data_IF_398376772417
#
_entry.id   IF_398376772417
#
_cell.length_a   1.000
_cell.length_b   1.000
_cell.length_c   1.000
_cell.angle_alpha   90.00
_cell.angle_beta   90.00
_cell.angle_gamma   90.00
#
_symmetry.space_group_name_H-M   'P 1'
#
loop_
_entity.id
_entity.type
_entity.pdbx_description
1 polymer ?
#
# COMPACT_ATOMS: atom_id res chain seq x y z
N UNK A 1 -9.24 -5.97 -5.37
CA UNK A 1 -7.55 -5.07 -4.93
C UNK A 1 -7.31 -4.00 -5.76
N UNK A 2 -6.87 -4.63 -7.13
CA UNK A 2 -6.26 -4.22 -8.44
C UNK A 2 -6.89 -2.52 -9.02
N UNK A 3 -8.15 -2.75 -9.00
CA UNK A 3 -8.84 -1.26 -9.13
C UNK A 3 -9.28 -0.62 -8.31
N UNK A 4 -8.73 -0.48 -7.20
CA UNK A 4 -8.53 0.40 -5.72
C UNK A 4 -7.41 0.82 -5.82
N UNK A 5 -6.44 -0.10 -5.94
CA UNK A 5 -4.70 0.70 -6.19
C UNK A 5 -4.76 1.65 -7.59
N UNK A 6 -5.11 0.88 -8.70
CA UNK A 6 -5.69 1.90 -9.54
C UNK A 6 -5.90 3.20 -9.63
N UNK A 7 -6.66 3.55 -8.44
CA UNK A 7 -7.42 4.29 -8.50
C UNK A 7 -6.53 5.60 -7.60
N UNK A 8 -5.96 4.78 -6.55
CA UNK A 8 -5.19 6.08 -5.57
C UNK A 8 -3.85 6.39 -6.79
N UNK A 9 -3.68 5.57 -7.28
CA UNK A 9 -2.42 6.13 -8.09
C UNK A 9 -2.44 7.35 -9.20
N UNK A 10 -3.62 6.81 -9.66
CA UNK A 10 -4.56 8.34 -10.54
C UNK A 10 -4.37 9.10 -9.55
N UNK A 11 -5.39 9.24 -8.25
CA UNK A 11 -5.55 10.52 -7.51
C UNK A 11 -4.22 10.99 -7.21
N UNK A 12 -2.90 10.48 -6.67
CA UNK A 12 -1.61 10.82 -6.34
C UNK A 12 -0.87 11.82 -7.52
N UNK A 13 -1.11 11.03 -9.22
CA UNK A 13 -0.64 11.64 -10.14
C UNK A 13 -1.48 12.81 -10.58
N UNK A 14 -2.69 12.83 -10.32
CA UNK A 14 -3.05 13.83 -10.76
C UNK A 14 -2.93 15.67 -10.11
N UNK A 15 -2.88 15.15 -8.70
CA UNK A 15 -2.07 15.96 -7.68
C UNK A 15 -0.64 16.10 -7.92
N UNK A 16 -0.11 15.61 -8.31
CA UNK A 16 1.56 15.82 -8.79
C UNK A 16 2.58 15.32 -7.22
N UNK A 17 1.95 14.64 -6.68
CA UNK A 17 2.31 13.59 -5.13
C UNK A 17 3.54 13.14 -5.70
N UNK A 18 4.85 12.93 -5.10
CA UNK A 18 5.95 11.93 -5.87
C UNK A 18 5.52 10.83 -4.47
N UNK A 19 5.41 9.32 -4.85
CA UNK A 19 5.58 8.33 -4.73
C UNK A 19 6.07 7.22 -5.16
N UNK A 20 6.42 6.26 -4.42
CA UNK A 20 6.93 4.90 -4.50
C UNK A 20 6.07 3.72 -4.56
N UNK A 21 5.75 2.71 -6.04
CA UNK A 21 5.29 1.53 -5.39
C UNK A 21 5.87 0.34 -5.19
N UNK A 22 5.28 -0.04 -4.31
CA UNK A 22 6.03 -1.43 -3.69
C UNK A 22 5.25 -2.43 -4.10
N UNK A 23 5.77 -3.50 -4.97
CA UNK A 23 5.03 -4.41 -4.85
C UNK A 23 5.33 -5.65 -4.43
N UNK A 24 4.29 -5.63 -3.80
CA UNK A 24 5.10 -7.01 -1.60
C UNK A 24 4.97 -8.79 -2.57
N UNK A 25 4.03 -8.72 -4.01
CA UNK A 25 4.26 -9.99 -4.48
C UNK A 25 5.06 -10.69 -5.17
N UNK A 26 5.92 -9.90 -5.16
CA UNK A 26 7.56 -9.77 -6.03
C UNK A 26 8.02 -10.88 -5.11
N UNK A 27 8.48 -11.68 -5.97
CA UNK A 27 10.45 -12.63 -5.05
C UNK A 27 10.95 -11.34 -4.29
N UNK A 28 11.41 -11.75 -3.00
CA UNK A 28 12.36 -11.02 -1.93
C UNK A 28 11.69 -9.93 -1.59
N UNK A 29 10.16 -9.59 -1.63
CA UNK A 29 9.53 -8.61 -1.00
C UNK A 29 8.70 -8.77 0.03
N UNK A 30 9.62 -10.22 0.65
CA UNK A 30 8.50 -10.79 1.86
C UNK A 30 8.27 -9.67 2.93
N UNK A 31 9.68 -8.80 3.34
CA UNK A 31 10.12 -7.81 4.47
C UNK A 31 8.73 -6.58 4.50
N UNK A 32 8.76 -6.08 2.58
CA UNK A 32 7.70 -4.94 2.60
C UNK A 32 6.32 -5.94 2.83
N UNK A 33 5.98 -6.85 2.42
CA UNK A 33 4.77 -7.86 3.01
C UNK A 33 3.95 -7.49 4.33
N UNK A 34 5.16 -8.25 5.17
CA UNK A 34 5.25 -8.30 6.68
C UNK A 34 5.14 -6.76 7.27
N UNK A 35 6.08 -5.59 7.09
CA UNK A 35 5.70 -4.54 7.40
C UNK A 35 4.35 -4.11 6.97
N UNK A 36 4.06 -4.34 5.65
CA UNK A 36 2.37 -3.33 5.60
C UNK A 36 1.98 -4.24 6.27
N UNK A 37 1.54 -5.97 6.43
CA UNK A 37 0.58 -6.51 7.21
C UNK A 37 0.74 -6.34 9.14
N UNK A 38 1.79 -5.46 9.23
CA UNK A 38 1.69 -5.60 10.49
C UNK A 38 1.75 -4.08 11.20
N UNK A 39 2.15 -3.09 10.30
CA UNK A 39 1.82 -1.45 10.40
C UNK A 39 0.37 -1.05 10.10
N UNK A 40 -0.56 -2.15 8.89
CA UNK A 40 -1.43 -1.54 8.31
C UNK A 40 -2.88 -2.05 9.17
N UNK A 41 -3.99 -1.04 9.23
CA UNK A 41 -5.32 -1.31 9.90
C UNK A 41 -6.52 -2.27 8.85
N UNK A 42 -6.76 -3.59 9.61
CA UNK A 42 -7.41 -4.64 8.45
C UNK A 42 -8.70 -4.10 9.10
N UNK A 43 -9.54 -3.78 7.78
CA UNK A 43 -10.62 -3.63 7.95
C UNK A 43 -11.83 -4.66 8.03
N UNK A 44 -12.18 -5.56 7.00
CA UNK A 44 -13.21 -6.84 6.67
C UNK A 44 -12.46 -7.82 6.68
N UNK A 45 -11.29 -8.25 6.32
CA UNK A 45 -10.32 -9.20 6.73
C UNK A 45 -9.24 -9.18 7.59
N UNK A 46 -8.53 -10.62 7.21
CA UNK A 46 -8.09 -11.40 8.55
C UNK A 46 -6.62 -10.52 8.56
N UNK A 47 -6.25 -10.05 7.73
CA UNK A 47 -5.31 -8.99 7.13
C UNK A 47 -5.61 -7.61 6.05
N UNK A 48 -4.75 -6.86 6.47
CA UNK A 48 -4.81 -5.79 5.36
C UNK A 48 -4.69 -6.17 3.98
N UNK A 49 -5.43 -5.33 3.04
CA UNK A 49 -5.17 -5.62 1.89
C UNK A 49 -4.70 -4.32 0.83
N UNK A 50 -3.64 -4.36 -0.13
CA UNK A 50 -3.61 -3.11 -0.55
C UNK A 50 -5.02 -2.68 -1.80
N UNK A 51 -5.01 -0.99 -1.50
CA UNK A 51 -3.55 -0.47 -1.41
C UNK A 51 -3.31 -0.25 -0.16
N UNK A 52 -2.21 -0.04 0.72
CA UNK A 52 -2.04 0.67 1.86
C UNK A 52 -0.79 1.93 1.58
N UNK A 53 -0.95 3.06 2.29
CA UNK A 53 -0.32 4.28 1.84
C UNK A 53 0.85 4.82 3.33
N UNK A 54 1.74 4.52 3.10
CA UNK A 54 2.68 4.72 4.37
C UNK A 54 3.46 6.46 3.63
N UNK A 55 3.46 7.13 4.70
CA UNK A 55 4.62 8.36 4.02
C UNK A 55 5.87 8.03 5.16
N UNK A 56 6.75 7.55 4.60
CA UNK A 56 7.89 6.77 5.15
C UNK A 56 7.54 5.86 5.73
N UNK A 57 7.47 5.60 7.66
CA UNK A 57 6.98 4.90 8.08
C UNK A 57 5.55 4.95 8.71
N UNK A 58 5.02 6.37 8.89
CA UNK A 58 3.75 6.90 9.29
C UNK A 58 3.06 6.59 8.58
N UNK A 59 1.99 5.14 8.73
CA UNK A 59 0.70 4.86 8.40
C UNK A 59 -0.03 5.70 7.57
N UNK A 60 -0.78 6.15 6.61
CA UNK A 60 -1.96 7.24 6.25
C UNK A 60 -3.43 6.19 5.77
N UNK A 61 -3.34 5.08 5.51
CA UNK A 61 -4.37 4.33 5.74
C UNK A 61 -4.66 3.09 4.29
#
# INVERSE_FOLDING_TARGET
VKKRQQRVMMILDSKNVEYDVIDITEPGKEDDKEFMQSMSKARDSKYPLPPQIFNDEDYCG
#
